data_IF_892470694385
#
_entry.id   IF_892470694385
#
_cell.length_a   1.000
_cell.length_b   1.000
_cell.length_c   1.000
_cell.angle_alpha   90.00
_cell.angle_beta   90.00
_cell.angle_gamma   90.00
#
_symmetry.space_group_name_H-M   'P 1'
#
loop_
_entity.id
_entity.type
_entity.pdbx_description
1 polymer ?
#
# COMPACT_ATOMS: atom_id res chain seq x y z
N UNK A 1 11.25 -13.44 5.55
CA UNK A 1 10.57 -14.45 5.78
C UNK A 1 10.81 -15.71 5.56
N UNK A 2 10.07 -16.98 6.20
CA UNK A 2 10.35 -18.29 6.29
C UNK A 2 9.51 -19.31 5.80
N UNK A 3 10.02 -19.97 4.92
CA UNK A 3 8.95 -20.74 4.27
C UNK A 3 9.69 -22.36 4.03
N UNK A 4 8.68 -23.47 4.13
CA UNK A 4 8.28 -24.57 4.22
C UNK A 4 8.14 -25.50 3.12
N UNK A 5 9.36 -25.97 2.18
CA UNK A 5 8.88 -26.73 0.89
C UNK A 5 9.01 -28.17 1.01
N UNK A 6 8.48 -29.33 0.29
CA UNK A 6 8.70 -30.43 -0.20
C UNK A 6 9.88 -30.37 -0.90
N UNK A 7 10.75 -31.99 -0.65
CA UNK A 7 11.57 -32.04 -1.51
C UNK A 7 11.88 -33.17 -1.96
N UNK A 8 11.86 -33.97 -3.50
CA UNK A 8 11.76 -34.82 -3.55
C UNK A 8 13.49 -35.59 -4.00
N UNK A 9 13.96 -36.47 -4.04
CA UNK A 9 15.28 -37.15 -4.57
C UNK A 9 16.40 -37.09 -3.98
N UNK A 10 15.86 -36.96 -2.20
CA UNK A 10 17.17 -36.90 -0.98
C UNK A 10 17.37 -38.22 -0.41
N UNK A 11 18.12 -38.93 -0.48
CA UNK A 11 18.05 -40.68 0.03
C UNK A 11 19.32 -40.36 0.77
N UNK A 12 20.45 -39.84 1.26
CA UNK A 12 21.17 -39.34 2.10
C UNK A 12 21.62 -38.16 2.86
N UNK A 13 22.15 -38.47 3.77
CA UNK A 13 22.29 -37.10 4.33
C UNK A 13 23.47 -36.20 3.58
N UNK A 14 24.59 -37.15 2.57
CA UNK A 14 24.82 -35.92 1.42
C UNK A 14 24.04 -35.43 0.62
N UNK A 15 22.99 -35.78 0.25
CA UNK A 15 21.99 -35.46 -0.38
C UNK A 15 21.46 -34.03 0.05
N UNK A 16 21.31 -34.47 1.46
CA UNK A 16 20.67 -32.78 2.46
C UNK A 16 21.96 -32.03 2.34
N UNK A 17 22.76 -32.24 2.72
CA UNK A 17 23.77 -31.05 2.64
C UNK A 17 23.87 -30.71 1.26
N UNK A 18 24.30 -31.02 0.33
CA UNK A 18 24.20 -30.52 -1.29
C UNK A 18 23.28 -29.73 -1.61
N UNK A 19 21.75 -29.90 -1.10
CA UNK A 19 20.75 -29.21 -1.47
C UNK A 19 20.82 -28.42 -0.51
N UNK A 20 20.99 -28.04 1.08
CA UNK A 20 21.21 -26.75 1.63
C UNK A 20 22.65 -25.98 0.80
N UNK A 21 23.45 -26.49 0.47
CA UNK A 21 24.49 -25.62 -0.30
C UNK A 21 24.24 -24.94 -0.97
N UNK A 22 23.58 -25.57 -1.72
CA UNK A 22 23.04 -25.18 -3.75
C UNK A 22 21.86 -23.89 -3.19
N UNK A 23 21.28 -24.22 -2.04
CA UNK A 23 19.81 -23.28 -1.61
C UNK A 23 20.85 -21.86 -0.92
N UNK A 24 21.61 -22.23 0.28
CA UNK A 24 22.77 -20.89 0.73
C UNK A 24 23.41 -20.06 -0.04
N UNK A 25 23.56 -20.27 -1.46
CA UNK A 25 24.51 -19.87 -2.29
C UNK A 25 23.53 -18.46 -3.01
N UNK A 26 22.10 -18.55 -2.99
CA UNK A 26 21.20 -17.79 -3.34
C UNK A 26 21.60 -16.54 -2.65
N UNK A 27 22.08 -15.10 -3.17
CA UNK A 27 21.93 -14.11 -2.54
C UNK A 27 20.79 -13.31 -1.13
N UNK A 28 19.57 -13.74 -1.70
CA UNK A 28 18.52 -13.16 -0.81
C UNK A 28 18.22 -14.48 0.57
N UNK A 29 18.74 -15.11 0.59
CA UNK A 29 18.31 -16.44 1.36
C UNK A 29 19.54 -16.55 2.88
N UNK A 30 18.54 -16.22 3.87
CA UNK A 30 19.33 -16.21 5.05
C UNK A 30 19.53 -17.79 6.02
N UNK A 31 18.61 -18.28 5.81
CA UNK A 31 18.67 -19.89 6.46
C UNK A 31 18.69 -20.81 5.90
N UNK A 32 18.87 -22.23 5.25
CA UNK A 32 18.48 -23.17 5.13
C UNK A 32 18.51 -24.50 6.07
N UNK A 33 17.31 -25.12 6.23
CA UNK A 33 17.35 -26.26 6.83
C UNK A 33 16.87 -27.03 6.38
N UNK A 34 17.29 -28.19 5.94
CA UNK A 34 17.04 -29.42 5.03
C UNK A 34 16.94 -30.65 6.33
N UNK A 35 15.98 -31.59 6.05
CA UNK A 35 15.52 -32.51 6.42
C UNK A 35 15.06 -33.57 5.54
N UNK A 36 16.56 -34.82 5.68
CA UNK A 36 16.05 -35.89 4.38
C UNK A 36 14.68 -36.71 5.75
N UNK A 37 15.13 -37.01 6.64
CA UNK A 37 13.62 -37.32 7.51
C UNK A 37 11.91 -37.21 6.94
N UNK A 38 12.07 -35.83 6.97
CA UNK A 38 10.65 -35.29 6.25
C UNK A 38 10.93 -35.09 4.77
N UNK A 39 11.52 -34.88 4.19
CA UNK A 39 11.62 -35.01 2.99
C UNK A 39 11.29 -33.44 2.57
N UNK A 40 12.23 -32.47 3.39
CA UNK A 40 11.32 -30.83 3.58
C UNK A 40 12.80 -30.34 3.62
N UNK A 41 12.56 -28.81 3.01
CA UNK A 41 13.82 -27.90 2.98
C UNK A 41 12.67 -26.54 3.64
N UNK A 42 13.54 -25.84 4.94
CA UNK A 42 12.56 -24.98 5.54
C UNK A 42 13.75 -23.51 5.17
N UNK A 43 12.89 -22.86 4.29
CA UNK A 43 14.68 -21.95 3.79
C UNK A 43 13.68 -20.27 4.32
N UNK A 44 14.60 -19.32 5.06
CA UNK A 44 14.61 -17.80 5.85
C UNK A 44 15.47 -17.56 4.38
N UNK A 45 14.90 -16.45 4.15
CA UNK A 45 14.82 -15.20 2.85
C UNK A 45 14.24 -13.94 3.14
N UNK A 46 14.95 -13.14 2.78
CA UNK A 46 14.82 -11.31 2.87
C UNK A 46 14.33 -10.68 2.50
N UNK A 47 14.12 -11.46 1.07
CA UNK A 47 12.79 -11.11 -0.55
C UNK A 47 12.04 -12.77 -0.88
N UNK A 48 11.44 -12.59 -0.94
CA UNK A 48 10.55 -13.71 -1.93
C UNK A 48 11.42 -14.27 -3.12
N UNK A 49 11.96 -15.58 -3.18
CA UNK A 49 12.33 -15.92 -4.38
C UNK A 49 11.74 -17.30 -4.68
N UNK A 50 11.39 -17.23 -6.08
CA UNK A 50 10.40 -17.57 -6.62
C UNK A 50 10.53 -19.45 -6.77
N UNK A 51 9.79 -20.26 -6.47
CA UNK A 51 9.85 -22.06 -6.89
C UNK A 51 10.61 -22.29 -8.05
N UNK A 52 10.58 -21.53 -8.93
CA UNK A 52 11.65 -21.46 -10.14
C UNK A 52 12.61 -21.31 -9.97
N UNK A 53 12.76 -20.17 -9.17
CA UNK A 53 14.69 -20.34 -9.01
C UNK A 53 15.41 -20.72 -8.19
N UNK A 54 14.79 -21.39 -7.07
CA UNK A 54 14.90 -22.44 -5.87
C UNK A 54 14.98 -23.56 -6.92
N UNK A 55 14.54 -24.05 -7.92
CA UNK A 55 14.69 -25.37 -8.87
C UNK A 55 15.97 -25.40 -9.13
N UNK A 56 16.10 -24.04 -10.15
CA UNK A 56 17.26 -23.49 -10.79
C UNK A 56 18.66 -23.82 -10.00
N UNK A 57 18.30 -23.62 -9.26
CA UNK A 57 19.51 -23.62 -7.92
C UNK A 57 19.80 -24.81 -7.40
N UNK A 58 18.63 -25.84 -7.72
CA UNK A 58 18.74 -27.15 -7.80
C UNK A 58 19.33 -28.00 -8.41
N UNK A 59 19.52 -27.19 -9.87
CA UNK A 59 20.19 -27.85 -10.91
C UNK A 59 18.92 -28.11 -12.45
N UNK A 60 17.74 -27.10 -12.21
CA UNK A 60 16.33 -26.81 -13.03
C UNK A 60 15.78 -27.89 -13.17
N UNK A 61 15.24 -28.03 -14.46
CA UNK A 61 14.05 -29.30 -14.44
C UNK A 61 14.53 -30.79 -14.49
N UNK A 62 15.61 -31.04 -14.81
CA UNK A 62 16.19 -32.44 -15.02
C UNK A 62 17.08 -32.73 -13.92
N UNK A 63 16.98 -31.60 -12.69
CA UNK A 63 17.79 -31.95 -11.38
C UNK A 63 17.18 -33.30 -10.93
N UNK A 64 18.15 -34.12 -10.06
CA UNK A 64 17.61 -34.98 -9.35
C UNK A 64 16.32 -34.83 -7.98
N UNK A 65 16.65 -33.64 -8.00
CA UNK A 65 16.16 -32.84 -6.74
C UNK A 65 15.10 -31.71 -7.40
N UNK A 66 13.81 -32.07 -6.66
CA UNK A 66 12.52 -31.37 -7.14
C UNK A 66 12.02 -30.49 -6.04
N UNK A 67 11.80 -29.20 -5.75
CA UNK A 67 11.24 -28.83 -5.11
C UNK A 67 9.98 -28.61 -5.26
N UNK A 68 8.99 -28.58 -4.17
CA UNK A 68 7.56 -28.14 -4.55
C UNK A 68 6.82 -27.41 -3.22
N UNK A 69 6.16 -26.59 -3.39
CA UNK A 69 5.44 -25.98 -2.18
C UNK A 69 4.86 -26.98 -1.46
N UNK A 70 4.96 -26.93 0.01
CA UNK A 70 4.24 -28.10 0.79
C UNK A 70 2.83 -28.05 1.22
N UNK A 71 2.24 -26.89 1.35
CA UNK A 71 0.76 -26.41 1.54
C UNK A 71 0.71 -25.34 0.90
N UNK A 72 1.12 -24.66 0.09
CA UNK A 72 0.86 -23.03 -0.16
C UNK A 72 0.88 -22.92 -2.02
N UNK A 73 -0.20 -22.95 -2.26
CA UNK A 73 -0.61 -22.21 -3.80
C UNK A 73 0.58 -20.95 -4.02
N UNK A 74 1.62 -21.01 -4.50
CA UNK A 74 2.75 -20.05 -4.69
C UNK A 74 1.73 -18.95 -6.05
N UNK A 75 0.95 -20.09 -6.76
CA UNK A 75 0.26 -19.18 -7.77
C UNK A 75 -0.82 -17.73 -6.88
N UNK A 76 -1.27 -18.11 -5.76
CA UNK A 76 -2.50 -17.30 -5.67
C UNK A 76 -1.54 -15.87 -4.66
N UNK A 77 -0.36 -16.39 -4.07
CA UNK A 77 0.43 -15.37 -3.28
C UNK A 77 1.01 -13.93 -4.60
N UNK A 78 1.65 -14.51 -5.83
CA UNK A 78 2.47 -13.39 -6.74
C UNK A 78 1.27 -12.63 -7.49
N UNK A 79 -0.11 -13.13 -7.61
CA UNK A 79 -1.23 -12.35 -8.05
C UNK A 79 -2.39 -12.46 -7.34
N UNK A 80 -1.96 -11.46 -6.39
CA UNK A 80 -3.53 -10.33 -5.62
C UNK A 80 -3.49 -9.50 -6.89
N UNK A 81 -4.47 -9.29 -7.74
CA UNK A 81 -4.66 -8.67 -9.20
C UNK A 81 -4.52 -7.60 -8.34
N UNK A 82 -4.15 -6.46 -9.05
CA UNK A 82 -4.16 -4.59 -8.86
C UNK A 82 -5.56 -4.23 -7.40
N UNK A 83 -6.34 -4.86 -8.78
CA UNK A 83 -7.82 -4.96 -8.50
C UNK A 83 -8.81 -5.23 -6.99
N UNK A 84 -7.82 -6.28 -6.35
CA UNK A 84 -8.46 -6.83 -5.38
C UNK A 84 -7.39 -5.93 -4.25
N UNK A 85 -5.87 -5.61 -4.61
CA UNK A 85 -5.37 -4.70 -4.24
C UNK A 85 -5.70 -3.53 -3.35
N UNK A 86 -6.23 -3.02 -4.57
CA UNK A 86 -7.16 -1.56 -4.32
C UNK A 86 -8.24 -1.75 -4.20
N UNK A 87 -9.14 -2.83 -4.35
CA UNK A 87 -10.28 -3.30 -3.92
C UNK A 87 -10.84 -2.06 -3.12
N UNK A 88 -10.80 -1.80 -1.87
CA UNK A 88 -11.00 -0.71 -0.83
C UNK A 88 -10.96 0.63 -1.25
N UNK A 89 -10.02 0.96 -2.14
CA UNK A 89 -9.93 2.35 -2.36
C UNK A 89 -11.14 2.52 -3.58
N UNK A 90 -11.13 1.93 -4.22
CA UNK A 90 -12.38 1.62 -5.57
C UNK A 90 -13.84 2.18 -5.09
N UNK A 91 -13.99 0.87 -4.14
CA UNK A 91 -15.00 1.31 -3.53
C UNK A 91 -15.65 2.35 -2.96
N UNK A 92 -14.29 2.98 -2.02
CA UNK A 92 -14.79 4.29 -1.34
C UNK A 92 -15.06 5.83 -2.71
N UNK A 93 -14.20 5.29 -3.55
CA UNK A 93 -14.12 6.31 -5.05
C UNK A 93 -15.77 6.08 -5.65
N UNK A 94 -15.67 4.77 -5.54
CA UNK A 94 -17.27 4.65 -5.83
C UNK A 94 -18.37 5.24 -5.24
N UNK A 95 -18.29 4.99 -4.26
CA UNK A 95 -19.59 5.48 -3.41
C UNK A 95 -19.30 6.79 -2.82
N UNK A 96 -18.46 7.42 -3.20
CA UNK A 96 -18.37 9.21 -3.13
C UNK A 96 -18.46 9.73 -4.11
N UNK A 97 -17.92 9.18 -5.14
CA UNK A 97 -18.59 9.33 -6.52
C UNK A 97 -20.13 9.47 -6.77
N UNK A 98 -20.75 8.56 -6.43
CA UNK A 98 -22.47 8.42 -6.52
C UNK A 98 -23.06 9.07 -5.65
N UNK A 99 -22.58 9.43 -4.38
CA UNK A 99 -22.91 10.51 -3.18
C UNK A 99 -23.13 11.75 -3.91
N UNK A 100 -21.72 12.11 -4.53
CA UNK A 100 -21.13 13.63 -4.99
C UNK A 100 -22.01 14.32 -6.05
N UNK A 101 -22.80 13.04 -6.98
CA UNK A 101 -23.63 12.70 -8.40
C UNK A 101 -25.16 13.14 -7.57
N UNK A 102 -25.11 12.27 -6.81
CA UNK A 102 -26.48 12.55 -6.72
C UNK A 102 -26.93 13.73 -5.72
N UNK A 103 -26.28 14.60 -5.21
CA UNK A 103 -26.39 15.62 -4.23
C UNK A 103 -26.21 16.72 -4.91
N UNK A 104 -25.26 16.74 -6.00
CA UNK A 104 -24.84 17.50 -6.90
C UNK A 104 -25.91 18.27 -7.81
N UNK A 105 -26.85 17.10 -8.34
CA UNK A 105 -28.12 16.87 -9.09
C UNK A 105 -29.24 18.03 -9.04
N UNK A 106 -29.14 19.12 -9.85
CA UNK A 106 -29.93 19.92 -8.98
C UNK A 106 -30.82 20.35 -10.66
N UNK A 107 -32.73 20.32 -10.53
CA UNK A 107 -33.04 20.26 -11.48
C UNK A 107 -32.63 18.98 -12.75
N UNK A 108 -32.20 19.91 -14.04
CA UNK A 108 -31.62 19.35 -14.92
C UNK A 108 -30.10 19.18 -15.36
N UNK A 109 -29.14 19.62 -14.42
CA UNK A 109 -28.26 20.01 -14.39
C UNK A 109 -27.40 19.61 -13.26
N UNK A 110 -26.16 19.38 -13.52
CA UNK A 110 -25.38 18.77 -12.48
C UNK A 110 -24.41 20.10 -12.21
N UNK A 111 -24.42 20.42 -10.50
CA UNK A 111 -24.05 21.66 -10.01
C UNK A 111 -22.20 21.01 -9.55
N UNK A 112 -21.66 21.49 -10.64
CA UNK A 112 -19.81 20.73 -10.23
C UNK A 112 -19.11 21.39 -9.31
N UNK A 113 -19.52 22.74 -8.50
CA UNK A 113 -18.99 23.13 -7.72
C UNK A 113 -20.16 22.65 -6.09
N UNK A 114 -20.66 22.16 -6.58
CA UNK A 114 -21.38 21.35 -5.41
C UNK A 114 -21.08 19.60 -5.30
N UNK A 115 -20.80 19.18 -6.43
CA UNK A 115 -20.01 17.64 -6.63
C UNK A 115 -18.53 17.89 -6.64
N UNK A 116 -17.98 19.01 -6.57
CA UNK A 116 -16.44 18.53 -6.26
C UNK A 116 -16.25 18.73 -4.56
N UNK A 117 -16.67 20.29 -4.12
CA UNK A 117 -17.43 20.25 -2.38
C UNK A 117 -17.75 18.83 -2.28
N UNK A 118 -18.73 17.62 -2.01
CA UNK A 118 -19.12 16.89 -1.58
C UNK A 118 -17.91 15.52 -1.76
N UNK A 119 -17.36 16.07 -2.94
CA UNK A 119 -16.11 14.69 -3.45
C UNK A 119 -15.86 14.58 -2.35
N UNK A 120 -14.95 15.96 -2.20
CA UNK A 120 -13.49 15.98 -1.08
C UNK A 120 -14.06 15.93 0.58
N UNK A 121 -15.46 16.70 0.75
CA UNK A 121 -16.08 16.31 1.39
C UNK A 121 -15.53 14.49 2.13
N UNK A 122 -16.40 13.57 1.14
CA UNK A 122 -16.32 12.81 1.32
C UNK A 122 -15.28 11.96 1.19
N UNK A 123 -14.36 12.23 0.88
CA UNK A 123 -12.98 11.70 0.82
C UNK A 123 -11.87 12.05 1.91
N UNK A 124 -12.04 13.51 2.23
CA UNK A 124 -11.56 13.48 3.66
C UNK A 124 -12.21 12.80 5.06
N UNK A 125 -13.23 12.87 4.89
CA UNK A 125 -14.17 12.12 6.46
C UNK A 125 -13.38 11.05 6.00
N UNK A 126 -13.44 10.00 4.84
CA UNK A 126 -13.02 8.62 5.16
C UNK A 126 -11.87 8.20 5.04
N UNK A 127 -10.64 8.93 4.85
CA UNK A 127 -9.62 8.77 4.90
C UNK A 127 -8.94 9.25 6.36
N UNK A 128 -9.21 9.96 7.03
CA UNK A 128 -9.41 10.56 7.90
C UNK A 128 -9.79 9.47 8.94
N UNK A 129 -11.24 8.73 9.03
CA UNK A 129 -11.38 7.71 9.58
C UNK A 129 -10.69 6.52 9.22
N UNK A 130 -10.23 6.27 8.48
CA UNK A 130 -9.04 5.15 8.55
C UNK A 130 -7.77 5.31 9.15
N UNK A 131 -7.33 7.12 9.36
CA UNK A 131 -5.75 7.13 9.98
C UNK A 131 -6.05 6.98 11.50
N UNK A 132 -7.69 7.43 11.61
CA UNK A 132 -8.14 7.32 12.98
C UNK A 132 -8.19 5.54 14.04
N UNK A 133 -8.54 4.65 13.24
CA UNK A 133 -8.43 3.61 13.49
C UNK A 133 -7.01 2.89 14.10
N UNK A 134 -5.99 3.16 13.58
CA UNK A 134 -4.77 3.25 14.21
C UNK A 134 -3.55 4.03 13.85
N UNK A 135 -4.22 5.49 15.03
CA UNK A 135 -3.28 6.58 14.86
C UNK A 135 -2.01 6.52 14.90
N UNK A 136 -1.52 5.78 16.09
CA UNK A 136 -0.25 5.91 16.33
C UNK A 136 0.55 5.19 14.94
N UNK A 137 -0.13 3.82 14.41
CA UNK A 137 0.75 3.55 13.24
C UNK A 137 0.69 4.22 12.30
N UNK A 138 -0.63 4.83 11.65
CA UNK A 138 -0.55 5.61 10.90
C UNK A 138 0.71 6.72 11.46
N UNK A 139 0.87 7.94 12.19
CA UNK A 139 1.67 8.39 12.26
C UNK A 139 3.62 8.62 12.36
N UNK A 140 3.38 6.99 12.94
CA UNK A 140 4.93 6.10 12.79
C UNK A 140 4.88 5.83 10.61
N UNK A 141 4.39 5.73 9.96
CA UNK A 141 4.76 5.73 8.98
C UNK A 141 4.73 6.89 8.26
N UNK A 142 3.24 7.87 8.73
CA UNK A 142 3.49 8.90 8.59
C UNK A 142 5.15 9.95 8.11
N UNK A 143 5.55 9.86 8.90
CA UNK A 143 7.11 10.24 9.69
C UNK A 143 8.08 9.80 8.97
N UNK A 144 7.68 8.13 7.74
CA UNK A 144 8.98 7.66 6.74
C UNK A 144 8.86 8.58 5.83
N UNK A 145 8.04 8.88 5.56
CA UNK A 145 8.11 9.85 3.73
C UNK A 145 7.35 11.09 4.21
N UNK A 146 6.71 11.36 4.69
CA UNK A 146 6.33 13.42 4.45
C UNK A 146 7.51 14.28 5.35
N UNK A 147 7.29 14.81 4.39
CA UNK A 147 9.13 16.29 4.46
C UNK A 147 8.79 16.73 6.34
N UNK A 148 7.76 17.36 6.61
CA UNK A 148 7.15 17.75 7.99
C UNK A 148 7.57 16.64 9.05
N UNK A 149 6.59 15.46 9.10
CA UNK A 149 6.75 14.38 9.73
C UNK A 149 7.81 13.86 10.29
N UNK A 150 9.16 14.05 9.05
CA UNK A 150 10.22 13.55 9.03
C UNK A 150 10.91 14.54 10.33
N UNK A 151 10.79 15.55 10.21
CA UNK A 151 11.32 16.28 11.28
C UNK A 151 10.55 16.63 12.66
N UNK A 152 9.19 16.55 12.54
CA UNK A 152 8.17 16.46 13.99
C UNK A 152 7.59 15.75 13.42
N UNK A 153 7.92 14.30 13.97
CA UNK A 153 6.52 13.23 14.33
C UNK A 153 5.27 13.21 14.72
N UNK A 154 5.12 14.49 15.47
CA UNK A 154 3.74 14.54 16.23
C UNK A 154 2.97 15.17 14.83
N UNK A 155 3.82 16.12 14.11
CA UNK A 155 3.04 16.34 13.00
C UNK A 155 1.68 15.51 12.30
N UNK A 156 2.16 13.75 12.48
CA UNK A 156 1.31 12.82 11.82
C UNK A 156 -0.12 12.83 12.53
N UNK A 157 0.07 12.77 13.61
CA UNK A 157 -1.04 13.18 14.70
C UNK A 157 -2.34 14.33 14.15
N UNK A 158 -1.32 15.29 14.33
CA UNK A 158 -1.98 16.93 13.50
C UNK A 158 -2.88 16.63 12.17
N UNK A 159 -1.52 16.36 11.10
CA UNK A 159 -2.69 15.89 10.43
C UNK A 159 -3.33 15.16 9.64
N UNK A 160 -3.93 14.06 10.60
CA UNK A 160 -5.60 13.30 10.55
C UNK A 160 -6.37 13.90 11.14
N UNK A 161 -5.79 15.25 12.22
CA UNK A 161 -6.73 15.79 12.45
C UNK A 161 -7.76 16.73 11.54
N UNK A 162 -6.56 17.32 10.91
CA UNK A 162 -6.54 18.35 9.82
C UNK A 162 -7.12 18.20 8.50
N UNK A 163 -7.44 16.68 8.03
CA UNK A 163 -8.02 16.10 7.14
C UNK A 163 -9.41 15.66 7.53
N UNK A 164 -9.53 15.72 8.89
CA UNK A 164 -11.21 15.39 9.70
C UNK A 164 -12.01 17.08 9.71
N UNK A 165 -10.93 17.61 9.63
CA UNK A 165 -11.36 19.36 9.71
C UNK A 165 -11.78 19.99 8.91
N UNK A 166 -11.01 19.36 7.87
CA UNK A 166 -11.25 20.05 5.96
C UNK A 166 -12.40 19.04 5.77
N UNK A 167 -12.58 17.67 6.10
CA UNK A 167 -13.63 17.11 5.48
C UNK A 167 -15.26 17.78 6.01
N UNK A 168 -15.20 18.10 7.15
CA UNK A 168 -16.35 18.58 7.95
C UNK A 168 -16.54 19.87 7.46
N UNK A 169 -15.38 20.68 7.04
CA UNK A 169 -15.51 21.88 6.55
C UNK A 169 -15.99 22.15 5.13
N UNK A 170 -15.45 21.33 3.97
CA UNK A 170 -16.18 21.21 3.03
C UNK A 170 -17.83 20.35 3.16
N UNK A 171 -17.71 19.36 4.03
CA UNK A 171 -19.35 19.17 4.30
C UNK A 171 -20.77 20.47 4.51
N UNK A 172 -19.89 21.25 5.88
CA UNK A 172 -20.45 22.06 6.34
C UNK A 172 -20.68 23.23 5.16
N UNK A 173 -19.56 23.75 3.96
CA UNK A 173 -19.28 24.77 3.24
C UNK A 173 -18.80 25.57 4.05
N UNK A 174 -18.51 25.63 5.18
CA UNK A 174 -17.77 26.67 6.11
C UNK A 174 -16.45 27.63 4.58
N UNK A 175 -16.85 28.89 4.85
CA UNK A 175 -15.82 29.96 4.69
C UNK A 175 -14.79 29.16 3.11
N UNK A 176 -15.37 28.49 2.00
CA UNK A 176 -15.40 28.01 0.81
C UNK A 176 -14.11 28.23 0.20
N UNK A 177 -13.65 29.82 0.20
CA UNK A 177 -11.54 29.99 -0.20
C UNK A 177 -11.51 30.28 0.85
N UNK A 178 -11.46 30.10 1.95
CA UNK A 178 -10.25 29.65 3.26
C UNK A 178 -9.94 28.38 2.79
N UNK A 179 -11.03 27.25 2.81
CA UNK A 179 -11.11 25.88 3.11
C UNK A 179 -10.43 25.42 1.84
N UNK A 180 -10.30 25.78 0.93
CA UNK A 180 -10.03 25.76 -0.66
C UNK A 180 -8.50 25.81 -0.50
N UNK A 181 -7.84 27.30 0.03
CA UNK A 181 -6.62 27.79 0.08
C UNK A 181 -5.87 26.67 0.69
N UNK A 182 -6.51 26.82 2.33
CA UNK A 182 -5.70 25.54 2.92
C UNK A 182 -5.64 24.34 2.47
N UNK A 183 -6.63 23.47 1.95
CA UNK A 183 -6.65 22.47 1.27
C UNK A 183 -5.17 22.32 0.23
N UNK A 184 -5.31 22.96 -0.56
CA UNK A 184 -4.06 23.73 -1.61
C UNK A 184 -3.11 23.61 -0.92
N UNK A 185 -2.83 24.58 -0.16
CA UNK A 185 -0.70 24.22 0.67
C UNK A 185 -1.32 22.67 1.22
N UNK A 186 -1.79 22.40 2.19
CA UNK A 186 -1.87 20.67 2.58
C UNK A 186 -1.40 19.46 1.75
N UNK A 187 -2.23 19.48 0.78
CA UNK A 187 -2.11 18.73 -0.14
C UNK A 187 -1.00 18.80 -1.18
N UNK A 188 -0.66 20.24 -0.97
CA UNK A 188 0.77 20.48 -2.08
C UNK A 188 1.93 19.84 -1.36
N UNK A 189 1.94 20.42 -0.04
CA UNK A 189 3.37 19.82 0.89
C UNK A 189 2.92 18.29 1.19
N UNK A 190 2.00 17.44 0.77
CA UNK A 190 1.72 16.28 0.93
C UNK A 190 2.23 15.47 0.01
N UNK A 191 1.81 15.95 -1.16
CA UNK A 191 2.28 15.41 -2.90
C UNK A 191 3.71 15.24 -2.83
N UNK A 192 4.24 16.74 -2.50
CA UNK A 192 5.91 16.63 -2.40
C UNK A 192 6.27 15.47 -2.09
N UNK A 193 5.90 15.25 -0.84
CA UNK A 193 6.74 14.59 0.45
C UNK A 193 6.60 12.88 -0.02
N UNK A 194 5.06 12.21 -1.08
CA UNK A 194 4.84 11.08 -1.36
C UNK A 194 5.95 11.28 -2.62
N UNK A 195 5.92 11.80 -3.39
CA UNK A 195 6.61 11.96 -5.03
C UNK A 195 8.14 11.53 -4.43
N UNK A 196 8.68 12.29 -3.31
CA UNK A 196 10.08 11.71 -3.25
C UNK A 196 10.48 10.53 -2.85
N UNK A 197 9.65 10.10 -2.10
CA UNK A 197 9.46 9.06 -1.51
C UNK A 197 9.15 7.80 -2.49
N UNK A 198 8.62 7.83 -3.83
CA UNK A 198 8.08 7.01 -4.51
C UNK A 198 9.53 6.67 -5.60
N UNK A 199 9.88 8.37 -5.68
CA UNK A 199 10.95 8.13 -6.86
C UNK A 199 12.50 7.90 -6.15
N UNK A 200 12.14 7.96 -4.52
CA UNK A 200 13.95 7.28 -4.03
C UNK A 200 13.50 5.76 -4.37
N UNK A 201 12.72 5.32 -4.32
CA UNK A 201 12.32 3.53 -4.26
C UNK A 201 12.90 3.09 -2.93
N UNK A 202 13.07 4.15 -1.90
CA UNK A 202 12.72 3.48 -0.57
C UNK A 202 11.05 2.71 -0.31
N UNK A 203 11.57 1.21 -0.11
CA UNK A 203 10.70 0.33 0.42
C UNK A 203 10.31 0.43 1.66
N UNK A 204 9.68 1.25 1.94
CA UNK A 204 8.78 1.95 3.30
C UNK A 204 7.44 1.32 3.52
N UNK A 205 7.03 0.26 4.80
CA UNK A 205 5.88 -0.09 4.66
C UNK A 205 4.92 1.04 4.98
N UNK A 206 3.25 1.07 4.55
CA UNK A 206 2.75 2.20 4.52
C UNK A 206 2.03 1.94 5.71
N UNK A 207 1.87 2.55 7.17
CA UNK A 207 0.84 2.40 8.15
C UNK A 207 -0.19 2.51 7.97
N UNK A 208 -0.66 3.56 6.99
CA UNK A 208 -1.79 4.36 6.97
C UNK A 208 -3.21 3.41 7.09
N UNK A 209 -2.70 2.44 5.98
CA UNK A 209 -3.59 1.29 5.71
C UNK A 209 -2.88 0.32 5.45
N UNK A 210 -1.57 -0.15 5.84
CA UNK A 210 -1.00 -1.00 5.51
C UNK A 210 -0.90 -2.09 6.84
N UNK A 211 -1.19 -1.55 8.23
CA UNK A 211 -1.73 -2.36 9.17
C UNK A 211 -2.92 -3.18 9.52
N UNK A 212 -4.08 -2.60 8.02
CA UNK A 212 -5.13 -3.50 8.34
C UNK A 212 -5.36 -4.09 7.06
N UNK A 213 -4.61 -3.39 5.54
CA UNK A 213 -4.52 -3.70 4.12
C UNK A 213 -3.40 -4.09 3.75
N UNK A 214 -2.37 -3.81 4.09
CA UNK A 214 -1.10 -4.13 3.66
C UNK A 214 -1.10 -3.33 1.94
N UNK A 215 -1.20 -2.57 1.97
CA UNK A 215 -1.48 -1.33 0.56
C UNK A 215 -0.23 -0.83 0.37
N UNK A 216 1.18 -1.17 -0.32
CA UNK A 216 2.34 -0.05 -0.65
C UNK A 216 1.83 1.16 -0.79
N UNK A 217 2.34 2.15 -0.20
CA UNK A 217 2.16 3.64 -0.80
C UNK A 217 2.64 3.63 -2.55
N UNK A 218 1.10 3.78 -2.59
CA UNK A 218 1.38 3.53 -4.32
C UNK A 218 1.10 4.91 -5.51
N UNK A 219 1.14 4.86 -6.73
CA UNK A 219 0.55 5.87 -7.18
C UNK A 219 -0.78 6.17 -7.26
N UNK A 220 -1.59 5.38 -6.15
CA UNK A 220 -2.54 5.96 -6.13
C UNK A 220 -2.87 6.60 -4.91
N UNK A 221 -2.22 6.82 -4.07
CA UNK A 221 -1.84 8.27 -3.26
C UNK A 221 -1.83 9.69 -3.87
N UNK A 222 -0.39 9.42 -5.16
CA UNK A 222 -0.21 10.78 -5.60
C UNK A 222 -1.82 11.16 -6.63
N UNK A 223 -2.24 10.41 -7.15
CA UNK A 223 -3.31 10.47 -8.09
C UNK A 223 -4.79 11.05 -7.19
N UNK A 224 -5.03 10.96 -5.81
CA UNK A 224 -5.55 11.30 -4.84
C UNK A 224 -5.43 12.46 -4.43
N UNK A 225 -3.86 12.90 -4.27
CA UNK A 225 -3.74 14.23 -3.88
C UNK A 225 -4.04 15.24 -5.03
N UNK A 226 -3.38 14.86 -6.34
CA UNK A 226 -3.35 15.49 -7.39
C UNK A 226 -4.84 15.87 -7.54
N UNK A 227 -5.80 14.87 -8.00
CA UNK A 227 -7.54 14.98 -7.56
C UNK A 227 -7.76 16.29 -6.42
N UNK A 228 -7.28 16.20 -5.47
CA UNK A 228 -7.81 17.10 -4.41
C UNK A 228 -7.19 18.49 -5.21
N UNK A 229 -6.24 18.37 -5.26
CA UNK A 229 -4.68 19.88 -5.72
C UNK A 229 -6.06 20.22 -6.68
N UNK A 230 -6.21 19.51 -7.88
CA UNK A 230 -7.25 20.30 -9.03
C UNK A 230 -8.59 20.64 -8.49
N UNK A 231 -9.65 20.14 -7.94
CA UNK A 231 -10.84 20.20 -7.32
C UNK A 231 -10.27 21.86 -6.62
N UNK A 232 -9.51 21.69 -5.45
CA UNK A 232 -9.56 23.10 -4.95
C UNK A 232 -9.00 24.03 -5.93
N UNK A 233 -7.96 24.01 -6.48
CA UNK A 233 -7.64 24.90 -7.61
C UNK A 233 -8.63 25.61 -8.94
N UNK A 234 -9.39 24.25 -8.63
CA UNK A 234 -10.98 24.68 -10.05
C UNK A 234 -11.76 25.59 -9.34
N UNK A 235 -12.26 25.12 -8.28
CA UNK A 235 -13.16 25.75 -6.85
C UNK A 235 -12.77 27.26 -6.40
N UNK A 236 -11.08 27.21 -6.70
CA UNK A 236 -10.84 28.75 -6.53
C UNK A 236 -10.66 29.56 -7.60
N UNK A 237 -10.83 29.12 -8.80
CA UNK A 237 -10.87 29.86 -10.04
C UNK A 237 -12.40 29.97 -10.68
N UNK A 238 -13.13 29.33 -10.32
CA UNK A 238 -14.27 29.50 -10.61
C UNK A 238 -15.65 29.85 -9.67
N UNK A 239 -14.98 30.24 -8.47
CA UNK A 239 -15.84 31.35 -7.19
C UNK A 239 -16.06 32.69 -7.42
#
# INVERSE_FOLDING_TARGET
MTHTYQLTGMTCGGCENKVKSNLLVLPDVTAVEVSKDTNSATISMDKHISLDTLQQALGGSDSKYQISAAHHNETLEEAKSWAETYKPILLIFGYVTAISLVVSWQGNSINFMVFMRIFMAGFFLTFSFFKMLNLKAFAESYAMYDIVAKKFSAWGYIYAFIELGLGLSFALNLSPVTVNWVTLIVMTISILGVLESVLNKKKIQCACLGAVFNLPMSTVTIVEDAIMIAMSTAMLILM
#
